data_IF_928413591443
#
_entry.id   IF_928413591443
#
_cell.length_a   1.000
_cell.length_b   1.000
_cell.length_c   1.000
_cell.angle_alpha   90.00
_cell.angle_beta   90.00
_cell.angle_gamma   90.00
#
_symmetry.space_group_name_H-M   'P 1'
#
loop_
_entity.id
_entity.type
_entity.pdbx_description
1 polymer ?
#
# COMPACT_ATOMS: atom_id res chain seq x y z
N UNK A 1 -16.48 41.20 13.54
CA UNK A 1 -15.79 40.45 13.57
C UNK A 1 -16.61 39.19 12.86
N UNK A 2 -16.18 39.15 11.43
CA UNK A 2 -17.34 38.30 10.84
C UNK A 2 -16.29 37.41 9.21
N UNK A 3 -15.32 38.80 8.81
CA UNK A 3 -14.78 38.31 7.39
C UNK A 3 -13.62 37.22 7.18
N UNK A 4 -12.77 36.74 8.23
CA UNK A 4 -11.91 35.90 8.15
C UNK A 4 -12.63 33.78 8.23
N UNK A 5 -13.92 33.54 8.32
CA UNK A 5 -13.93 32.23 8.42
C UNK A 5 -14.52 32.52 6.91
N UNK A 6 -15.22 33.67 6.22
CA UNK A 6 -15.95 32.68 4.91
C UNK A 6 -14.66 33.37 4.12
N UNK A 7 -13.25 33.60 3.93
CA UNK A 7 -12.25 33.55 2.92
C UNK A 7 -11.65 31.78 3.34
N UNK A 8 -11.67 31.60 4.56
CA UNK A 8 -11.13 29.95 5.14
C UNK A 8 -12.24 29.26 3.99
N UNK A 9 -13.33 29.46 3.80
CA UNK A 9 -14.81 28.53 3.41
C UNK A 9 -14.43 28.00 1.93
N UNK A 10 -14.07 29.61 1.64
CA UNK A 10 -13.90 29.72 -0.28
C UNK A 10 -12.27 29.31 -0.44
N UNK A 11 -11.15 29.44 0.03
CA UNK A 11 -10.47 28.84 -0.32
C UNK A 11 -10.29 27.14 -0.36
N UNK A 12 -10.84 26.73 0.53
CA UNK A 12 -11.08 25.26 0.57
C UNK A 12 -11.54 24.76 -0.69
N UNK A 13 -12.74 26.00 -1.42
CA UNK A 13 -13.57 24.68 -2.98
C UNK A 13 -12.94 24.89 -3.91
N UNK A 14 -11.74 25.43 -3.94
CA UNK A 14 -10.67 25.00 -5.03
C UNK A 14 -9.65 24.18 -5.90
N UNK A 15 -9.32 22.90 -4.63
CA UNK A 15 -9.15 22.01 -4.72
C UNK A 15 -9.58 21.29 -5.71
N UNK A 16 -9.58 21.40 -6.73
CA UNK A 16 -9.54 20.17 -7.51
C UNK A 16 -9.18 18.40 -7.59
N UNK A 17 -9.98 18.21 -6.29
CA UNK A 17 -9.90 16.77 -6.20
C UNK A 17 -10.28 15.53 -7.42
N UNK A 18 -10.14 15.85 -8.40
CA UNK A 18 -9.41 14.84 -9.82
C UNK A 18 -8.47 15.16 -10.20
N UNK A 19 -7.56 15.92 -10.01
CA UNK A 19 -6.41 16.05 -10.46
C UNK A 19 -5.34 15.83 -8.37
N UNK A 20 -4.07 14.77 -8.70
CA UNK A 20 -3.19 14.71 -7.74
C UNK A 20 -2.60 16.13 -7.78
N UNK A 21 -1.87 16.45 -6.11
CA UNK A 21 -1.62 17.74 -5.95
C UNK A 21 0.16 18.01 -6.62
N UNK A 22 0.74 19.11 -6.54
CA UNK A 22 1.77 19.20 -7.69
C UNK A 22 2.98 19.16 -6.89
N UNK A 23 2.64 18.54 -5.52
CA UNK A 23 3.96 18.23 -4.74
C UNK A 23 3.45 16.52 -3.91
N UNK A 24 3.36 15.99 -4.87
CA UNK A 24 2.90 14.67 -4.48
C UNK A 24 4.82 13.83 -4.43
N UNK A 25 4.84 12.71 -3.48
CA UNK A 25 6.10 12.01 -3.85
C UNK A 25 4.95 10.83 -5.13
N UNK A 26 5.64 10.96 -6.44
CA UNK A 26 5.22 10.06 -7.18
C UNK A 26 6.34 8.75 -7.19
N UNK A 27 6.15 7.65 -7.95
CA UNK A 27 6.48 6.55 -8.65
C UNK A 27 5.42 5.45 -9.70
N UNK A 28 6.35 5.11 -10.45
CA UNK A 28 5.79 4.02 -11.41
C UNK A 28 5.79 3.04 -10.82
N UNK A 29 4.86 1.91 -11.38
CA UNK A 29 4.91 0.55 -11.16
C UNK A 29 5.94 0.07 -11.51
N UNK A 30 6.61 0.02 -12.74
CA UNK A 30 7.65 -0.75 -12.98
C UNK A 30 9.20 0.07 -12.77
N UNK A 31 8.81 1.05 -11.68
CA UNK A 31 10.17 1.30 -10.91
C UNK A 31 10.44 0.20 -9.82
N UNK A 32 11.53 -0.26 -9.61
CA UNK A 32 11.85 -1.59 -8.91
C UNK A 32 12.81 -0.88 -7.79
N UNK A 33 12.92 0.92 -7.48
CA UNK A 33 13.66 1.27 -6.37
C UNK A 33 15.10 0.95 -6.00
N UNK A 34 15.35 1.43 -5.56
CA UNK A 34 16.82 1.45 -4.85
C UNK A 34 17.02 -0.08 -4.37
N UNK A 35 17.86 -1.00 -4.77
CA UNK A 35 18.25 -1.98 -3.14
C UNK A 35 18.74 -1.49 -2.18
N UNK A 36 17.65 -2.34 -1.10
CA UNK A 36 18.47 -1.58 0.61
C UNK A 36 19.84 -2.35 0.41
N UNK A 37 20.58 -1.19 0.91
CA UNK A 37 22.24 -1.32 0.66
C UNK A 37 22.29 -1.65 2.64
N UNK A 38 22.67 -2.96 2.72
CA UNK A 38 22.93 -3.17 4.21
C UNK A 38 23.75 -2.31 4.71
N UNK A 39 23.98 -1.93 6.05
CA UNK A 39 24.53 -1.06 6.83
C UNK A 39 25.80 -2.20 7.16
N UNK A 40 27.04 -1.21 6.06
CA UNK A 40 28.39 -2.01 6.18
C UNK A 40 29.41 -1.76 7.53
N UNK A 41 29.55 -2.64 8.22
CA UNK A 41 29.95 -2.49 9.29
C UNK A 41 31.49 -3.08 9.57
N UNK A 42 32.22 -2.81 10.01
CA UNK A 42 33.81 -2.52 10.19
C UNK A 42 33.76 -3.87 11.32
N UNK A 43 35.43 -4.72 11.05
CA UNK A 43 35.26 -5.51 11.89
C UNK A 43 35.10 -4.67 13.22
N UNK A 44 35.72 -3.95 14.03
CA UNK A 44 36.17 -3.78 14.74
C UNK A 44 34.31 -3.40 16.09
N UNK A 45 33.52 -2.47 14.98
CA UNK A 45 32.41 -2.46 14.90
C UNK A 45 31.35 -3.73 15.37
N UNK A 46 31.63 -4.49 14.29
CA UNK A 46 31.34 -6.56 14.57
C UNK A 46 31.65 -6.79 16.35
N UNK A 47 33.19 -6.86 16.80
CA UNK A 47 33.33 -7.01 17.98
C UNK A 47 32.26 -6.05 19.03
N UNK A 48 32.01 -4.84 18.63
CA UNK A 48 31.69 -3.69 19.96
C UNK A 48 30.34 -3.89 20.37
N UNK A 49 29.54 -4.94 19.00
CA UNK A 49 28.05 -5.37 19.12
C UNK A 49 27.87 -6.60 19.55
N UNK A 50 28.75 -7.54 19.57
CA UNK A 50 28.61 -8.84 20.41
C UNK A 50 28.06 -8.95 21.83
N UNK A 51 28.17 -8.15 22.76
CA UNK A 51 27.65 -8.45 23.80
C UNK A 51 26.05 -7.76 23.57
N UNK A 52 25.57 -7.10 22.77
CA UNK A 52 24.01 -6.60 22.52
C UNK A 52 23.36 -7.81 21.74
N UNK A 53 24.10 -8.54 20.66
CA UNK A 53 23.42 -9.91 19.98
C UNK A 53 23.68 -10.69 21.40
N UNK A 54 24.25 -11.16 22.04
CA UNK A 54 24.57 -12.10 23.08
C UNK A 54 23.48 -12.11 24.06
N UNK A 55 23.17 -10.73 24.51
CA UNK A 55 22.09 -9.95 25.24
C UNK A 55 20.84 -10.33 24.46
N UNK A 56 20.34 -9.94 23.79
CA UNK A 56 19.29 -10.32 22.84
C UNK A 56 19.22 -12.02 22.49
N UNK A 57 20.42 -12.34 22.07
CA UNK A 57 19.71 -13.94 21.89
C UNK A 57 19.08 -14.48 23.75
N UNK A 58 19.67 -14.16 24.78
CA UNK A 58 19.52 -14.77 25.73
C UNK A 58 17.83 -14.15 26.08
N UNK A 59 17.35 -13.15 26.19
CA UNK A 59 16.14 -12.06 26.19
C UNK A 59 15.41 -13.14 25.02
N UNK A 60 16.01 -13.41 23.99
CA UNK A 60 15.01 -14.55 23.21
C UNK A 60 14.93 -16.06 23.46
N UNK A 61 15.41 -16.18 23.55
CA UNK A 61 15.81 -17.73 24.38
C UNK A 61 14.54 -17.91 25.86
N UNK A 62 14.61 -16.72 26.72
CA UNK A 62 13.88 -16.30 27.99
C UNK A 62 12.19 -16.40 27.39
N UNK A 63 12.30 -15.74 26.40
CA UNK A 63 10.55 -15.22 25.99
C UNK A 63 10.19 -16.44 25.14
N UNK A 64 11.39 -17.22 24.29
CA UNK A 64 10.49 -18.73 23.78
C UNK A 64 10.33 -19.53 24.89
N UNK A 65 11.02 -19.68 25.73
CA UNK A 65 10.62 -20.44 27.03
C UNK A 65 9.50 -20.19 27.75
N UNK A 66 8.50 -18.99 27.65
CA UNK A 66 7.38 -18.24 28.50
C UNK A 66 6.45 -18.13 27.23
N UNK A 67 6.66 -18.97 25.84
CA UNK A 67 5.59 -19.04 24.99
C UNK A 67 5.35 -17.53 24.04
N UNK A 68 5.78 -16.74 24.60
CA UNK A 68 6.03 -15.39 23.88
C UNK A 68 6.78 -15.68 22.85
N UNK A 69 6.01 -14.21 21.62
CA UNK A 69 6.83 -14.08 20.31
C UNK A 69 8.32 -13.37 20.35
N UNK A 70 9.42 -13.08 19.47
CA UNK A 70 10.18 -12.63 19.68
C UNK A 70 10.12 -11.51 19.30
N UNK A 71 10.12 -10.24 19.56
CA UNK A 71 10.21 -8.69 19.54
C UNK A 71 11.13 -8.72 18.23
N UNK A 72 12.55 -8.65 18.87
CA UNK A 72 13.38 -8.51 18.01
C UNK A 72 14.68 -9.73 17.71
N UNK A 73 14.47 -9.81 16.30
CA UNK A 73 15.72 -10.84 15.88
C UNK A 73 16.65 -10.33 14.80
N UNK A 74 17.83 -10.24 15.23
CA UNK A 74 18.70 -9.44 14.50
C UNK A 74 19.01 -10.65 13.05
N UNK A 75 19.00 -11.71 13.30
CA UNK A 75 18.79 -12.46 12.02
C UNK A 75 17.37 -12.73 10.88
N UNK A 76 16.57 -12.37 10.86
CA UNK A 76 15.53 -12.12 10.72
C UNK A 76 15.65 -11.32 9.28
N UNK A 77 15.38 -12.02 8.38
CA UNK A 77 15.76 -11.72 6.76
C UNK A 77 14.80 -10.85 6.14
N UNK A 78 14.96 -9.21 6.51
CA UNK A 78 14.15 -8.53 5.51
C UNK A 78 14.06 -8.39 4.34
N UNK A 79 12.40 -8.14 4.17
CA UNK A 79 12.26 -7.88 2.37
C UNK A 79 13.78 -6.90 1.90
N UNK A 80 14.15 -6.98 1.07
CA UNK A 80 15.15 -6.10 0.24
C UNK A 80 15.14 -5.66 -0.61
N UNK A 81 13.75 -5.09 -0.74
CA UNK A 81 12.97 -4.20 -1.89
C UNK A 81 12.32 -3.06 -1.28
N UNK A 82 12.34 -1.91 -1.67
CA UNK A 82 11.89 -0.74 -1.43
C UNK A 82 10.41 -0.62 -1.73
N UNK A 83 9.73 -1.45 -2.15
CA UNK A 83 8.24 -1.51 -2.85
C UNK A 83 7.60 -1.06 -1.43
N UNK A 84 7.11 0.36 -0.99
CA UNK A 84 6.16 0.96 0.05
C UNK A 84 5.34 1.86 -0.31
N UNK A 85 4.34 2.09 0.83
CA UNK A 85 3.72 3.38 0.28
C UNK A 85 2.80 3.99 1.66
N UNK A 86 2.16 4.74 1.48
CA UNK A 86 1.69 5.32 2.43
C UNK A 86 1.21 4.63 3.52
N UNK A 87 0.85 4.10 5.27
CA UNK A 87 0.23 3.40 6.11
C UNK A 87 -1.11 3.43 5.91
N UNK A 88 -2.07 2.44 6.05
CA UNK A 88 -3.48 3.02 6.51
C UNK A 88 -3.25 2.43 7.67
N UNK A 89 -4.66 3.76 8.58
CA UNK A 89 -4.89 3.16 9.80
C UNK A 89 -4.95 4.90 10.48
N UNK A 90 -5.66 4.58 11.57
CA UNK A 90 -5.28 5.58 12.76
C UNK A 90 -3.97 5.51 13.80
N UNK A 91 -3.62 6.80 14.23
CA UNK A 91 -2.77 6.47 15.92
C UNK A 91 -3.48 5.54 16.48
N UNK A 92 -2.57 4.56 16.76
CA UNK A 92 -3.04 3.78 18.15
C UNK A 92 -3.60 2.57 17.33
N UNK A 93 -4.08 2.65 16.56
CA UNK A 93 -4.69 1.40 15.59
C UNK A 93 -4.56 0.64 15.32
N UNK A 94 -2.77 0.36 15.00
CA UNK A 94 -2.44 -0.13 14.47
C UNK A 94 -2.47 0.35 12.84
N UNK A 95 -1.59 -0.57 11.99
CA UNK A 95 -1.64 0.24 10.68
C UNK A 95 -1.27 -0.95 9.46
N UNK A 96 -1.99 -0.72 8.60
CA UNK A 96 -1.54 -1.72 7.17
C UNK A 96 -0.66 -1.05 5.94
N UNK A 97 0.49 -1.61 5.57
CA UNK A 97 1.44 -0.64 4.16
C UNK A 97 0.28 -1.07 3.13
N UNK A 98 0.05 -0.51 1.92
CA UNK A 98 -0.01 -0.75 0.59
C UNK A 98 0.81 -0.59 -0.16
N UNK A 99 1.61 -0.88 -0.99
CA UNK A 99 2.99 -0.57 -1.79
C UNK A 99 2.77 0.01 -2.69
N UNK A 100 3.23 0.67 -3.11
CA UNK A 100 3.02 1.77 -4.71
C UNK A 100 2.73 0.59 -5.73
N UNK A 101 3.00 -0.71 -5.64
CA UNK A 101 2.66 -1.94 -6.62
C UNK A 101 1.10 -1.66 -6.17
N UNK A 102 0.79 -1.95 -5.24
CA UNK A 102 -0.90 -2.00 -5.57
C UNK A 102 -1.73 -3.15 -4.19
N UNK A 103 -0.35 -3.80 -3.83
CA UNK A 103 -0.93 -4.88 -2.92
C UNK A 103 -0.87 -4.71 -1.85
N UNK A 104 -1.27 -5.20 0.10
CA UNK A 104 -1.15 -5.02 0.87
C UNK A 104 0.10 -6.15 1.53
N UNK A 105 0.70 -5.22 2.42
CA UNK A 105 2.17 -5.68 3.33
C UNK A 105 2.22 -4.83 4.58
N UNK A 106 2.99 -5.20 5.03
CA UNK A 106 3.67 -4.25 6.64
C UNK A 106 2.64 -4.48 7.69
N UNK A 107 2.01 -5.52 7.82
CA UNK A 107 0.99 -5.29 8.91
C UNK A 107 1.31 -5.36 10.16
N UNK A 108 1.25 -4.71 10.90
CA UNK A 108 1.25 -3.49 11.88
C UNK A 108 0.10 -3.68 12.72
N UNK A 109 -1.06 -4.66 12.97
CA UNK A 109 -2.07 -4.60 13.79
C UNK A 109 -1.73 -4.75 14.90
N UNK A 110 -1.28 -6.18 15.46
CA UNK A 110 -0.83 -5.78 16.96
C UNK A 110 0.94 -5.40 17.41
N UNK A 111 0.86 -4.64 18.65
CA UNK A 111 2.14 -3.99 18.88
C UNK A 111 3.24 -4.76 18.84
N UNK A 112 3.16 -5.97 19.17
CA UNK A 112 4.29 -6.80 18.92
C UNK A 112 5.08 -7.52 17.69
N UNK A 113 3.46 -7.91 17.08
CA UNK A 113 3.60 -8.15 15.73
C UNK A 113 4.05 -7.30 14.22
N UNK A 114 4.69 -7.58 13.87
CA UNK A 114 5.06 -7.30 12.31
C UNK A 114 5.29 -8.05 10.98
N UNK A 115 4.08 -8.23 10.44
CA UNK A 115 4.36 -9.18 9.25
C UNK A 115 4.41 -8.30 7.73
N UNK A 116 5.94 -8.43 7.86
CA UNK A 116 6.02 -7.48 6.30
C UNK A 116 5.58 -8.42 5.11
N UNK A 117 5.30 -9.68 5.18
CA UNK A 117 5.17 -9.83 3.58
C UNK A 117 3.70 -9.71 3.42
N UNK A 118 3.78 -9.56 1.97
CA UNK A 118 2.59 -9.60 0.98
C UNK A 118 1.32 -10.40 1.09
N UNK A 119 0.21 -10.06 1.55
CA UNK A 119 -0.94 -10.53 1.32
C UNK A 119 -1.48 -10.87 0.36
N UNK A 120 -1.35 -11.43 -0.55
CA UNK A 120 -1.72 -11.65 -2.30
C UNK A 120 -3.23 -11.70 -2.25
N UNK A 121 -3.60 -12.37 -1.29
CA UNK A 121 -4.89 -11.92 -1.30
C UNK A 121 -5.74 -11.05 -1.43
N UNK A 122 -5.25 -10.39 -0.15
CA UNK A 122 -5.89 -8.65 0.02
C UNK A 122 -5.50 -7.83 -1.36
N UNK A 123 -6.53 -7.66 -2.39
CA UNK A 123 -6.58 -7.22 -3.25
C UNK A 123 -8.05 -6.17 -4.01
N UNK A 124 -7.78 -5.47 -4.36
CA UNK A 124 -8.61 -4.79 -5.52
C UNK A 124 -8.21 -5.26 -6.88
N UNK A 125 -9.63 -5.46 -7.71
CA UNK A 125 -9.75 -6.18 -9.20
C UNK A 125 -10.52 -5.26 -9.84
N UNK A 126 -10.26 -5.21 -11.26
CA UNK A 126 -11.19 -4.20 -11.93
C UNK A 126 -11.83 -5.52 -13.03
N UNK A 127 -13.07 -5.35 -13.49
CA UNK A 127 -13.55 -5.82 -14.41
C UNK A 127 -14.53 -4.80 -15.12
N UNK A 128 -13.92 -4.56 -16.49
CA UNK A 128 -14.70 -3.91 -17.53
C UNK A 128 -15.60 -5.07 -18.81
N UNK A 129 -16.97 -4.80 -18.97
CA UNK A 129 -17.51 -5.50 -20.27
C UNK A 129 -18.31 -4.26 -21.12
N UNK A 130 -18.06 -4.52 -22.45
CA UNK A 130 -18.17 -4.11 -23.52
C UNK A 130 -19.29 -4.39 -24.27
N UNK A 131 -20.09 -3.27 -24.98
CA UNK A 131 -21.64 -3.94 -25.34
C UNK A 131 -20.83 -4.98 -26.72
N UNK A 132 -19.78 -4.67 -27.13
CA UNK A 132 -19.71 -5.03 -28.28
C UNK A 132 -19.19 -6.49 -27.76
N UNK A 133 -19.13 -7.14 -26.82
CA UNK A 133 -18.73 -8.48 -26.11
C UNK A 133 -17.51 -8.23 -25.75
N UNK A 134 -16.64 -7.42 -25.75
CA UNK A 134 -14.99 -7.53 -24.91
C UNK A 134 -15.38 -7.31 -23.57
N UNK A 135 -14.60 -7.81 -22.99
CA UNK A 135 -14.85 -8.12 -21.61
C UNK A 135 -12.61 -8.34 -21.19
N UNK A 136 -12.94 -7.35 -20.24
CA UNK A 136 -11.07 -7.16 -19.71
C UNK A 136 -11.11 -7.62 -18.05
N UNK A 137 -10.49 -8.06 -17.71
CA UNK A 137 -10.28 -8.33 -16.12
C UNK A 137 -8.35 -7.52 -15.66
N UNK A 138 -8.41 -7.35 -14.49
CA UNK A 138 -7.10 -7.18 -14.02
C UNK A 138 -7.00 -7.39 -12.31
N UNK A 139 -6.04 -7.82 -12.06
CA UNK A 139 -5.67 -7.54 -10.37
C UNK A 139 -5.27 -6.03 -9.92
N UNK A 140 -5.80 -5.27 -9.57
CA UNK A 140 -5.16 -3.70 -9.16
C UNK A 140 -4.08 -3.47 -8.55
N UNK A 141 -2.78 -4.89 -8.87
CA UNK A 141 -1.69 -4.76 -8.00
C UNK A 141 -0.92 -5.47 -9.02
N UNK A 142 0.48 -5.56 -8.85
CA UNK A 142 1.71 -6.14 -9.49
C UNK A 142 2.31 -6.80 -8.51
N UNK A 143 2.57 -7.71 -8.29
CA UNK A 143 3.64 -8.54 -7.35
C UNK A 143 4.46 -9.08 -8.37
N UNK A 144 5.75 -8.92 -7.77
CA UNK A 144 6.89 -9.72 -8.73
C UNK A 144 6.91 -10.92 -8.66
N UNK A 145 7.36 -11.53 -10.09
CA UNK A 145 7.34 -12.97 -10.22
C UNK A 145 7.92 -13.94 -8.95
N UNK A 146 8.49 -13.41 -7.95
CA UNK A 146 9.06 -14.30 -6.70
C UNK A 146 8.05 -14.28 -5.78
N UNK A 147 7.41 -13.04 -5.86
CA UNK A 147 6.04 -13.29 -4.66
C UNK A 147 5.29 -14.04 -5.01
N UNK A 148 5.08 -14.43 -6.39
CA UNK A 148 4.18 -15.16 -7.13
C UNK A 148 4.27 -16.73 -6.71
N UNK A 149 5.73 -16.81 -6.42
CA UNK A 149 6.32 -18.45 -6.60
C UNK A 149 5.71 -18.88 -5.27
N UNK A 150 5.12 -20.38 -5.70
CA UNK A 150 4.25 -20.70 -4.52
C UNK A 150 2.96 -20.83 -4.43
N UNK A 151 2.41 -19.66 -5.11
CA UNK A 151 0.81 -19.24 -4.73
C UNK A 151 0.03 -20.40 -5.99
N UNK A 152 -1.06 -21.04 -4.98
CA UNK A 152 -1.40 -22.18 -5.70
C UNK A 152 -2.62 -21.68 -6.90
N UNK A 153 -2.37 -22.40 -8.21
CA UNK A 153 -3.43 -21.71 -9.28
C UNK A 153 -4.48 -22.17 -9.05
N UNK A 154 -5.19 -22.96 -7.99
CA UNK A 154 -6.42 -23.57 -7.40
C UNK A 154 -7.13 -22.19 -6.59
N UNK A 155 -6.07 -21.30 -6.37
CA UNK A 155 -6.24 -20.05 -5.32
C UNK A 155 -6.16 -18.85 -6.23
N UNK A 156 -5.62 -18.03 -5.41
CA UNK A 156 -5.43 -16.50 -6.11
C UNK A 156 -4.30 -16.58 -7.36
N UNK A 157 -3.80 -18.27 -7.45
CA UNK A 157 -3.06 -17.83 -8.94
C UNK A 157 -3.91 -18.04 -10.04
N UNK A 158 -5.02 -18.00 -10.02
CA UNK A 158 -6.18 -18.19 -11.05
C UNK A 158 -6.49 -16.45 -11.44
N UNK A 159 -5.89 -15.77 -10.72
CA UNK A 159 -6.23 -14.21 -11.13
C UNK A 159 -5.65 -13.66 -12.13
N UNK A 160 -6.27 -12.66 -12.93
CA UNK A 160 -5.55 -11.74 -13.85
C UNK A 160 -4.39 -11.08 -13.37
N UNK A 161 -3.53 -11.27 -13.05
CA UNK A 161 -2.17 -10.74 -12.77
C UNK A 161 -1.60 -9.67 -13.82
N UNK A 162 -2.20 -9.62 -14.85
CA UNK A 162 -1.51 -9.06 -16.40
C UNK A 162 -1.35 -7.52 -16.16
N UNK A 163 -1.50 -7.46 -14.71
CA UNK A 163 -1.20 -5.15 -15.24
C UNK A 163 -0.39 -4.60 -15.84
N UNK A 164 -0.50 -3.71 -16.50
CA UNK A 164 1.12 -3.39 -17.50
C UNK A 164 1.30 -2.11 -16.51
N UNK A 165 2.28 -2.34 -15.79
CA UNK A 165 2.85 -1.67 -14.74
C UNK A 165 3.36 -0.04 -15.09
N UNK A 166 3.79 0.44 -16.22
CA UNK A 166 3.95 1.44 -16.79
C UNK A 166 3.30 1.91 -17.08
N UNK A 167 1.82 1.76 -16.71
CA UNK A 167 0.63 2.39 -17.33
C UNK A 167 0.08 2.84 -15.83
N UNK A 168 0.64 2.35 -14.98
CA UNK A 168 0.37 2.79 -13.48
C UNK A 168 0.87 3.33 -12.55
N UNK A 169 1.04 4.71 -11.88
CA UNK A 169 1.33 5.68 -11.27
C UNK A 169 0.49 5.90 -9.66
N UNK A 170 1.64 5.99 -9.08
CA UNK A 170 1.46 5.89 -7.55
C UNK A 170 2.00 7.37 -6.83
N UNK A 171 1.25 8.09 -6.01
CA UNK A 171 1.09 9.40 -5.39
C UNK A 171 0.92 9.52 -4.38
N UNK A 172 2.03 9.89 -3.84
CA UNK A 172 1.47 10.23 -1.98
C UNK A 172 1.87 11.51 -1.65
N UNK A 173 0.51 11.54 -0.32
CA UNK A 173 1.54 12.76 0.32
C UNK A 173 -0.10 13.03 1.48
N UNK A 174 0.85 12.31 2.22
CA UNK A 174 0.04 11.76 3.73
C UNK A 174 -0.67 12.81 4.62
N UNK A 175 -1.54 12.25 4.96
CA UNK A 175 -2.67 11.15 4.65
C UNK A 175 -3.55 10.50 3.29
N UNK A 176 -3.05 10.80 2.32
CA UNK A 176 -3.75 10.36 1.33
C UNK A 176 -2.82 9.56 0.26
N UNK A 177 -3.08 8.92 -0.10
CA UNK A 177 -2.72 8.23 -1.77
C UNK A 177 -3.79 8.01 -2.59
N UNK A 178 -2.92 8.05 -3.90
CA UNK A 178 -3.64 7.82 -5.16
C UNK A 178 -2.96 6.75 -6.24
N UNK A 179 -3.50 6.31 -6.53
CA UNK A 179 -2.99 4.84 -7.63
C UNK A 179 -4.12 5.13 -8.56
N UNK A 180 -3.29 5.56 -10.11
CA UNK A 180 -3.83 5.99 -10.86
C UNK A 180 -3.27 5.02 -12.26
N UNK A 181 -4.34 4.06 -12.50
CA UNK A 181 -4.04 2.94 -13.44
C UNK A 181 -4.62 3.45 -14.76
N UNK A 182 -4.42 3.81 -15.47
CA UNK A 182 -4.24 4.59 -17.04
C UNK A 182 -4.17 3.87 -18.19
N UNK A 183 -5.07 3.50 -19.12
CA UNK A 183 -5.66 2.09 -19.92
C UNK A 183 -5.48 0.51 -19.57
N UNK A 184 -6.15 0.45 -18.22
CA UNK A 184 -6.16 -1.01 -17.32
C UNK A 184 -7.27 -0.87 -16.73
N UNK A 185 -8.10 -1.97 -16.90
CA UNK A 185 -7.67 -2.85 -17.87
C UNK A 185 -8.17 -3.20 -19.49
N UNK A 186 -8.83 -1.67 -19.43
CA UNK A 186 -8.98 -1.09 -20.66
C UNK A 186 -8.44 -0.16 -21.28
N UNK A 187 -7.96 -0.34 -22.40
CA UNK A 187 -6.99 0.87 -23.16
C UNK A 187 -7.85 2.40 -22.87
N UNK A 188 -9.19 2.47 -23.10
CA UNK A 188 -10.06 3.69 -23.26
C UNK A 188 -10.39 4.07 -21.38
N UNK A 189 -9.89 3.75 -20.83
CA UNK A 189 -10.31 3.89 -18.79
C UNK A 189 -9.64 4.40 -18.66
N UNK A 190 -9.17 5.13 -17.57
CA UNK A 190 -8.63 5.17 -16.49
C UNK A 190 -9.11 5.38 -15.26
N UNK A 191 -8.65 4.38 -13.93
CA UNK A 191 -9.02 3.94 -12.63
C UNK A 191 -8.45 4.96 -11.80
N UNK A 192 -8.95 5.61 -11.26
CA UNK A 192 -8.33 5.84 -9.86
C UNK A 192 -8.47 5.50 -8.61
N UNK A 193 -7.99 5.21 -7.61
CA UNK A 193 -7.65 4.36 -6.46
C UNK A 193 -7.45 5.51 -5.88
N UNK A 194 -8.41 5.98 -4.44
CA UNK A 194 -7.88 7.05 -3.66
C UNK A 194 -8.19 6.35 -2.22
N UNK A 195 -6.90 6.63 -1.75
CA UNK A 195 -6.81 6.25 0.03
C UNK A 195 -6.45 7.43 0.51
N UNK A 196 -7.29 7.30 1.83
CA UNK A 196 -7.56 7.99 2.56
C UNK A 196 -7.46 7.01 4.26
N UNK A 197 -6.11 8.21 5.22
CA UNK A 197 -6.32 7.42 6.51
C UNK A 197 -6.89 8.92 7.09
N UNK A 198 -7.85 8.50 8.19
CA UNK A 198 -8.60 9.68 9.44
C UNK A 198 -7.31 10.55 10.18
N UNK A 199 -6.27 10.55 9.31
CA UNK A 199 -5.32 12.02 10.80
C UNK A 199 -5.93 13.36 10.33
N UNK A 200 -6.43 13.74 11.17
CA UNK A 200 -7.12 14.77 11.14
C UNK A 200 -6.46 15.98 12.23
N UNK A 201 -5.47 16.43 11.67
CA UNK A 201 -4.95 17.72 13.20
C UNK A 201 -5.94 18.58 13.90
N UNK A 202 -5.99 18.07 15.68
CA UNK A 202 -6.34 18.48 16.31
C UNK A 202 -7.71 17.66 16.78
N UNK A 203 -8.02 16.46 15.73
CA UNK A 203 -8.51 15.66 16.30
C UNK A 203 -8.36 14.34 16.63
N UNK A 204 -8.87 14.29 17.78
CA UNK A 204 -8.25 12.74 18.57
C UNK A 204 -9.10 11.66 18.06
N UNK A 205 -9.99 11.97 18.68
CA UNK A 205 -11.44 11.08 18.41
C UNK A 205 -11.57 10.75 16.57
N UNK A 206 -11.30 11.31 15.95
CA UNK A 206 -11.46 10.62 14.18
C UNK A 206 -9.64 10.09 13.95
N UNK A 207 -8.95 10.27 14.86
CA UNK A 207 -7.57 9.85 14.97
C UNK A 207 -7.18 8.03 15.31
N UNK A 208 -7.94 8.20 16.63
CA UNK A 208 -8.23 6.58 16.37
C UNK A 208 -9.14 5.66 16.14
N UNK A 209 -9.70 5.91 14.83
CA UNK A 209 -10.33 4.71 14.12
C UNK A 209 -9.35 3.80 13.43
N UNK A 210 -9.87 2.85 13.89
CA UNK A 210 -9.40 1.73 12.61
C UNK A 210 -9.86 1.66 11.59
N UNK A 211 -9.74 2.44 10.86
CA UNK A 211 -10.56 2.74 9.57
C UNK A 211 -9.58 3.61 8.60
N UNK A 212 -10.02 3.13 6.99
CA UNK A 212 -9.37 4.17 5.78
C UNK A 212 -10.21 3.90 4.75
N UNK A 213 -10.52 4.75 4.04
CA UNK A 213 -11.15 5.04 2.94
C UNK A 213 -10.69 4.77 1.72
N UNK A 214 -11.47 3.91 0.88
CA UNK A 214 -11.11 3.65 -0.67
C UNK A 214 -12.17 4.92 -1.42
N UNK A 215 -11.99 5.46 -1.74
CA UNK A 215 -12.79 6.05 -3.03
C UNK A 215 -12.31 5.39 -4.59
N UNK A 216 -13.04 4.78 -5.27
CA UNK A 216 -12.60 4.09 -6.54
C UNK A 216 -13.38 4.65 -7.87
N UNK A 217 -12.99 5.60 -9.06
CA UNK A 217 -13.66 5.68 -9.93
C UNK A 217 -12.97 5.60 -11.13
N UNK A 218 -14.03 5.38 -12.09
CA UNK A 218 -13.40 5.13 -13.79
C UNK A 218 -13.87 6.43 -14.47
N UNK A 219 -13.06 7.23 -14.93
CA UNK A 219 -13.47 7.50 -15.95
C UNK A 219 -12.82 7.55 -17.47
N UNK A 220 -13.79 7.84 -18.34
CA UNK A 220 -14.44 7.38 -19.63
C UNK A 220 -14.09 8.47 -20.45
N UNK A 221 -13.22 8.38 -21.97
CA UNK A 221 -12.42 9.42 -22.39
C UNK A 221 -13.22 9.20 -24.00
N UNK A 222 -14.82 8.04 -24.37
CA UNK A 222 -14.75 7.58 -25.71
C UNK A 222 -16.51 7.66 -24.98
N UNK A 223 -17.37 8.02 -26.29
CA UNK A 223 -18.97 8.14 -26.15
C UNK A 223 -19.64 6.93 -25.46
N UNK A 224 -19.14 5.74 -25.74
CA UNK A 224 -20.26 4.49 -25.69
C UNK A 224 -19.89 3.68 -24.45
N UNK A 225 -21.23 4.15 -23.56
CA UNK A 225 -21.21 3.00 -22.62
C UNK A 225 -20.72 1.60 -21.88
N UNK A 226 -19.89 1.78 -21.14
CA UNK A 226 -18.70 0.50 -20.60
C UNK A 226 -19.33 0.11 -19.07
N UNK A 227 -19.71 -1.00 -18.95
CA UNK A 227 -19.70 -1.63 -17.54
C UNK A 227 -18.64 -1.53 -16.64
N UNK A 228 -18.31 -0.89 -15.93
CA UNK A 228 -17.03 -1.43 -14.80
C UNK A 228 -17.08 -1.93 -13.45
N UNK A 229 -16.79 -2.85 -12.77
CA UNK A 229 -16.89 -3.35 -11.65
C UNK A 229 -15.30 -3.49 -10.84
N UNK A 230 -15.71 -3.08 -9.85
CA UNK A 230 -14.30 -2.80 -8.84
C UNK A 230 -14.85 -3.93 -7.90
N UNK A 231 -14.02 -4.93 -7.39
CA UNK A 231 -13.99 -5.85 -6.13
C UNK A 231 -13.36 -5.55 -5.31
N UNK A 232 -13.48 -5.89 -4.06
CA UNK A 232 -12.29 -5.72 -2.78
C UNK A 232 -12.23 -7.49 -2.47
N UNK A 233 -11.02 -7.87 -2.38
CA UNK A 233 -11.03 -9.15 -1.75
C UNK A 233 -10.01 -9.22 0.07
N UNK A 234 -10.29 -9.62 0.39
CA UNK A 234 -9.61 -9.67 1.95
C UNK A 234 -10.11 -11.14 2.20
N UNK A 235 -8.55 -11.97 2.86
CA UNK A 235 -8.43 -13.13 3.23
C UNK A 235 -8.20 -12.81 4.47
#
# INVERSE_FOLDING_TARGET
MGSAGLEQTKARSHINCAQPATRTWQRKFDDEGKKIELFSMTMNDMISIIPMVLKGLMINADQRGKGRDILYDPFRKWMDNCYRGLPLGGLGSGSIGRSYRGYFQHFQIFPALYEEKPILANQFSAFVSRPNGKSYSTVLAAPTADALKGVDKAAIGSWDWKLKEKNCTYHALFPRSRTVYDGEPDPEIKITCRQISPIIPHNLQGEQLTCCSFHIYGAKFWEHTCRCNIALYMG
#
